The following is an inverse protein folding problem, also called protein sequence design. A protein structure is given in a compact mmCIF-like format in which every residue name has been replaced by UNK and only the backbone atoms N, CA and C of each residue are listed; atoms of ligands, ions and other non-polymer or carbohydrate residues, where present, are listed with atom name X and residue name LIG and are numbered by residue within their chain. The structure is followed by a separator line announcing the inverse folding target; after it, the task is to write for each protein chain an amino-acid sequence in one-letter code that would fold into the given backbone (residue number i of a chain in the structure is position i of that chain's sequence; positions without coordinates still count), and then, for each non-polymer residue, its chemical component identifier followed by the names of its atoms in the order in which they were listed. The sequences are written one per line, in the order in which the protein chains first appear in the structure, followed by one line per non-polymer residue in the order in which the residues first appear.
data_IF_657079444332
#
_entry.id   IF_657079444332
#
_cell.length_a   1.000
_cell.length_b   1.000
_cell.length_c   1.000
_cell.angle_alpha   90.00
_cell.angle_beta   90.00
_cell.angle_gamma   90.00
#
_symmetry.space_group_name_H-M   'P 1'
#
loop_
_entity.id
_entity.type
_entity.pdbx_description
1 polymer ?
#
# COMPACT_ATOMS: atom_id res chain seq x y z
N UNK A 1 -20.82 7.54 -8.78
CA UNK A 1 -19.89 7.16 -8.48
C UNK A 1 -19.01 8.20 -8.31
N UNK A 2 -19.32 9.19 -7.67
CA UNK A 2 -17.78 10.25 -7.88
C UNK A 2 -18.74 11.26 -6.25
N UNK A 3 -19.62 11.08 -5.13
CA UNK A 3 -20.04 11.62 -4.48
C UNK A 3 -18.83 11.70 -3.35
N UNK A 4 -18.42 10.41 -2.53
CA UNK A 4 -17.55 10.73 -1.86
C UNK A 4 -15.88 11.07 -1.78
N UNK A 5 -15.46 11.34 -3.07
CA UNK A 5 -14.19 11.54 -3.58
C UNK A 5 -14.34 13.56 -3.58
N UNK A 6 -15.60 13.51 -4.26
CA UNK A 6 -15.97 15.07 -4.12
C UNK A 6 -15.63 15.80 -2.69
N UNK A 7 -17.06 14.78 -1.85
CA UNK A 7 -17.41 15.12 -0.59
C UNK A 7 -16.07 15.56 0.41
N UNK A 8 -14.76 14.46 -0.23
CA UNK A 8 -13.42 14.18 0.48
C UNK A 8 -12.78 15.59 0.13
N UNK A 9 -12.76 16.11 -0.81
CA UNK A 9 -12.04 16.99 -1.63
C UNK A 9 -12.41 18.28 -0.94
N UNK A 10 -14.13 18.85 -0.67
CA UNK A 10 -14.66 19.90 -0.10
C UNK A 10 -14.13 19.81 0.99
N UNK A 11 -14.33 18.80 2.10
CA UNK A 11 -13.22 18.82 3.37
C UNK A 11 -12.49 19.19 3.76
N UNK A 12 -11.47 19.00 2.74
CA UNK A 12 -9.88 19.27 2.73
C UNK A 12 -10.01 20.17 2.52
N UNK A 13 -10.67 21.12 1.25
CA UNK A 13 -10.78 22.95 1.21
C UNK A 13 -10.98 23.52 2.29
N UNK A 14 -12.01 23.29 3.20
CA UNK A 14 -12.43 23.52 4.47
C UNK A 14 -11.76 23.91 5.35
N UNK A 15 -11.00 22.67 5.81
CA UNK A 15 -9.97 22.38 6.40
C UNK A 15 -8.78 23.72 6.15
N UNK A 16 -8.18 23.64 5.20
CA UNK A 16 -6.98 24.50 4.58
C UNK A 16 -7.39 26.05 5.04
N UNK A 17 -8.75 26.08 4.59
CA UNK A 17 -9.36 27.21 4.31
C UNK A 17 -9.77 27.70 5.57
N UNK A 18 -9.67 27.11 6.98
CA UNK A 18 -9.80 27.76 8.41
C UNK A 18 -8.39 27.43 8.80
N UNK A 19 -7.18 26.96 8.66
CA UNK A 19 -6.10 26.92 9.15
C UNK A 19 -4.57 26.91 7.85
N UNK A 20 -4.22 27.41 7.80
CA UNK A 20 -3.06 27.68 6.61
C UNK A 20 -1.81 26.36 6.64
N UNK A 21 -1.50 26.30 8.34
CA UNK A 21 -0.71 25.04 8.72
C UNK A 21 -1.37 23.68 8.44
N UNK A 22 -2.51 23.63 8.44
CA UNK A 22 -3.31 22.43 8.43
C UNK A 22 -3.02 21.74 6.43
N UNK A 23 -2.81 22.76 5.73
CA UNK A 23 -1.74 22.25 4.49
C UNK A 23 -0.88 21.34 4.38
N UNK A 24 0.44 21.79 5.22
CA UNK A 24 1.50 20.83 5.79
C UNK A 24 1.15 19.62 6.53
N UNK A 25 -0.05 19.81 7.61
CA UNK A 25 -0.34 18.19 7.72
C UNK A 25 -0.84 17.27 7.13
N UNK A 26 -1.72 17.56 6.16
CA UNK A 26 -2.69 16.66 4.80
C UNK A 26 -1.49 16.49 3.94
N UNK A 27 -0.43 16.96 3.48
CA UNK A 27 0.59 16.48 2.96
C UNK A 27 1.16 15.15 3.70
N UNK A 28 1.72 15.89 4.80
CA UNK A 28 2.77 14.99 5.63
C UNK A 28 1.56 13.54 5.75
N UNK A 29 0.08 13.63 6.35
CA UNK A 29 -0.34 12.04 6.26
C UNK A 29 -0.47 11.59 4.82
N UNK A 30 -0.57 12.08 3.66
CA UNK A 30 -0.81 11.42 2.57
C UNK A 30 0.77 10.53 2.22
N UNK A 31 1.92 11.85 2.74
CA UNK A 31 3.42 10.89 2.87
C UNK A 31 3.44 9.90 3.46
N UNK A 32 2.77 9.97 4.52
CA UNK A 32 2.93 8.53 5.39
C UNK A 32 1.84 7.61 4.80
N UNK A 33 0.77 7.69 4.54
CA UNK A 33 -0.37 6.67 3.47
C UNK A 33 0.75 6.18 2.50
N UNK A 34 1.62 7.14 1.72
CA UNK A 34 2.21 6.48 0.09
C UNK A 34 3.14 5.47 0.98
N UNK A 35 3.67 6.26 1.78
CA UNK A 35 5.00 5.45 2.55
C UNK A 35 4.62 3.52 2.79
N UNK A 36 3.41 3.49 3.78
CA UNK A 36 2.59 2.44 4.11
C UNK A 36 2.18 1.51 3.33
N UNK A 37 1.65 2.01 1.64
CA UNK A 37 1.19 1.48 0.55
C UNK A 37 2.20 0.73 0.36
N UNK A 38 3.87 1.57 0.19
CA UNK A 38 5.14 0.64 -0.46
C UNK A 38 5.49 -0.38 0.06
N UNK A 39 5.23 -0.13 1.16
CA UNK A 39 5.67 -1.40 2.75
C UNK A 39 5.16 -2.29 2.77
N UNK A 40 3.68 -2.18 2.20
CA UNK A 40 2.52 -3.27 2.09
C UNK A 40 3.12 -4.47 0.84
N UNK A 41 3.50 -3.21 -0.45
CA UNK A 41 3.33 -3.81 -1.82
C UNK A 41 4.94 -4.28 -1.70
N UNK A 42 5.69 -4.28 -1.13
CA UNK A 42 7.02 -4.98 -0.96
C UNK A 42 7.01 -6.03 -0.39
N UNK A 43 6.13 -5.89 0.33
CA UNK A 43 5.59 -7.43 1.28
C UNK A 43 5.04 -8.34 0.98
N UNK A 44 4.33 -7.66 0.19
CA UNK A 44 3.54 -8.83 -0.57
C UNK A 44 4.52 -9.59 -1.97
N UNK A 45 5.73 -9.56 -2.61
CA UNK A 45 6.53 -9.81 -2.82
C UNK A 45 7.45 -11.06 -2.49
N UNK A 46 7.67 -11.15 -1.06
CA UNK A 46 8.51 -12.56 -0.39
C UNK A 46 7.86 -13.11 -0.16
N UNK A 47 7.08 -13.95 -1.66
CA UNK A 47 6.70 -15.43 -0.55
C UNK A 47 7.90 -16.00 -0.54
N UNK A 48 8.18 -15.78 0.84
CA UNK A 48 9.14 -16.61 1.97
C UNK A 48 8.15 -18.44 1.87
N UNK A 49 9.21 -19.18 1.54
CA UNK A 49 8.36 -20.34 0.96
C UNK A 49 8.31 -20.78 2.65
N UNK A 50 7.27 -21.04 2.91
CA UNK A 50 6.70 -21.71 4.17
C UNK A 50 7.66 -23.30 4.31
N UNK A 51 7.84 -23.09 5.98
CA UNK A 51 8.09 -24.77 6.21
C UNK A 51 7.64 -26.20 5.52
N UNK A 52 6.49 -25.75 4.98
CA UNK A 52 5.57 -27.04 3.92
C UNK A 52 5.60 -26.76 2.52
N UNK A 53 6.12 -25.70 2.07
CA UNK A 53 6.21 -25.21 0.72
C UNK A 53 6.85 -26.25 -0.12
N UNK A 54 6.37 -26.47 -1.31
CA UNK A 54 6.96 -27.78 -2.07
C UNK A 54 8.31 -27.39 -2.38
N UNK A 55 9.70 -27.69 -2.25
CA UNK A 55 10.61 -27.18 -2.69
C UNK A 55 11.06 -27.47 -4.41
N UNK A 56 11.48 -26.01 -4.40
CA UNK A 56 11.14 -25.97 -6.43
C UNK A 56 11.88 -27.15 -6.93
N UNK A 57 12.90 -27.72 -6.48
CA UNK A 57 14.28 -28.48 -6.76
C UNK A 57 13.57 -30.00 -6.40
N UNK A 58 12.60 -30.07 -5.17
CA UNK A 58 12.09 -31.62 -5.22
C UNK A 58 10.96 -32.37 -6.75
N UNK A 59 10.33 -30.84 -7.41
CA UNK A 59 9.67 -31.26 -9.03
C UNK A 59 10.69 -31.47 -9.75
N UNK A 60 11.61 -31.37 -10.03
CA UNK A 60 12.50 -32.01 -11.16
C UNK A 60 13.38 -33.22 -10.85
N UNK A 61 13.39 -34.06 -9.34
CA UNK A 61 14.11 -35.10 -9.29
C UNK A 61 13.37 -36.14 -10.02
N UNK A 62 11.92 -36.14 -11.02
CA UNK A 62 11.71 -37.45 -11.11
C UNK A 62 11.16 -37.56 -12.77
N UNK A 63 12.31 -37.28 -13.33
CA UNK A 63 12.43 -36.97 -15.13
C UNK A 63 13.74 -37.32 -15.06
N UNK A 64 14.22 -38.28 -14.99
CA UNK A 64 14.78 -39.19 -15.88
C UNK A 64 14.62 -40.58 -16.10
N UNK A 65 13.97 -41.06 -17.58
CA UNK A 65 13.77 -42.14 -18.17
C UNK A 65 14.21 -41.90 -19.58
#
# INVERSE_FOLDING_TARGET
MSDAHQQLVEALRAVVAQDPEAHALVIHALEVAERERSIRSSQSREEVPGPYAPNAWSMYAGRTH
#
